data_IF_603566330443
#
_entry.id   IF_603566330443
#
_cell.length_a   1.000
_cell.length_b   1.000
_cell.length_c   1.000
_cell.angle_alpha   90.00
_cell.angle_beta   90.00
_cell.angle_gamma   90.00
#
_symmetry.space_group_name_H-M   'P 1'
#
loop_
_entity.id
_entity.type
_entity.pdbx_description
1 polymer ?
#
# COMPACT_ATOMS: atom_id res chain seq x y z
N UNK A 1 -7.55 14.57 4.35
CA UNK A 1 -7.22 15.73 3.65
C UNK A 1 -7.88 15.91 2.20
N UNK A 2 -8.26 17.01 1.29
CA UNK A 2 -9.25 16.94 0.46
C UNK A 2 -7.86 17.19 -0.79
N UNK A 3 -6.68 16.66 -0.78
CA UNK A 3 -5.25 17.26 -0.94
C UNK A 3 -5.29 16.34 -2.46
N UNK A 4 -5.89 14.92 -2.28
CA UNK A 4 -5.68 13.85 -3.22
C UNK A 4 -7.11 13.78 -4.16
N UNK A 5 -8.24 15.19 -4.04
CA UNK A 5 -9.14 15.02 -5.09
C UNK A 5 -8.96 14.80 -6.26
N UNK A 6 -7.92 15.19 -6.81
CA UNK A 6 -8.03 14.94 -8.46
C UNK A 6 -7.83 13.48 -8.53
N UNK A 7 -6.77 12.93 -8.13
CA UNK A 7 -6.98 11.12 -8.00
C UNK A 7 -8.36 10.39 -7.46
N UNK A 8 -8.90 10.48 -7.03
CA UNK A 8 -10.06 10.36 -6.68
C UNK A 8 -10.74 10.75 -8.17
N UNK A 9 -10.74 11.67 -8.64
CA UNK A 9 -11.68 12.53 -9.55
C UNK A 9 -11.18 11.32 -11.06
N UNK A 10 -10.08 11.43 -10.89
CA UNK A 10 -9.65 10.18 -11.94
C UNK A 10 -9.62 8.84 -12.15
N UNK A 11 -9.66 8.55 -10.83
CA UNK A 11 -10.25 7.15 -10.15
C UNK A 11 -12.07 6.86 -11.18
N UNK A 12 -12.58 8.08 -10.32
CA UNK A 12 -13.78 7.93 -10.79
C UNK A 12 -14.32 7.77 -12.47
N UNK A 13 -13.33 8.60 -13.14
CA UNK A 13 -13.28 9.24 -14.59
C UNK A 13 -13.09 7.91 -15.35
N UNK A 14 -12.08 7.18 -14.78
CA UNK A 14 -11.13 6.08 -15.21
C UNK A 14 -12.45 4.72 -15.08
N UNK A 15 -13.34 4.61 -13.95
CA UNK A 15 -14.17 3.42 -13.48
C UNK A 15 -15.47 3.73 -14.53
N UNK A 16 -15.79 5.15 -14.76
CA UNK A 16 -16.83 5.60 -15.41
C UNK A 16 -18.17 5.24 -14.12
N UNK A 17 -18.03 4.73 -13.31
CA UNK A 17 -19.14 4.98 -11.89
C UNK A 17 -18.51 5.04 -10.43
N UNK A 18 -19.62 5.18 -9.43
CA UNK A 18 -19.48 6.05 -8.59
C UNK A 18 -19.74 7.14 -7.83
N UNK A 19 -19.78 7.81 -6.99
CA UNK A 19 -20.32 8.88 -5.95
C UNK A 19 -19.16 9.61 -5.00
N UNK A 20 -19.11 10.32 -5.22
CA UNK A 20 -18.38 10.75 -3.81
C UNK A 20 -18.97 11.97 -2.75
N UNK A 21 -18.96 11.22 -1.81
CA UNK A 21 -19.59 11.75 -0.16
C UNK A 21 -18.79 12.94 0.21
N UNK A 22 -18.72 13.86 1.06
CA UNK A 22 -17.83 15.06 1.39
C UNK A 22 -17.93 15.14 3.32
N UNK A 23 -17.00 14.68 3.84
CA UNK A 23 -17.25 14.57 5.12
C UNK A 23 -15.93 15.34 5.82
N UNK A 24 -16.15 16.78 6.77
CA UNK A 24 -15.76 17.17 6.88
C UNK A 24 -13.80 17.53 5.97
N UNK A 25 -12.67 16.61 6.34
CA UNK A 25 -11.48 17.28 5.61
C UNK A 25 -11.50 16.22 4.73
N UNK A 26 -12.24 15.06 4.78
CA UNK A 26 -11.97 14.11 3.42
C UNK A 26 -13.15 13.55 2.62
N UNK A 27 -12.55 13.20 1.60
CA UNK A 27 -13.47 12.83 0.28
C UNK A 27 -13.48 11.29 0.38
N UNK A 28 -15.06 10.76 0.39
CA UNK A 28 -15.47 9.38 0.02
C UNK A 28 -15.63 8.86 -0.82
N UNK A 29 -15.06 8.25 -2.05
CA UNK A 29 -15.23 7.68 -3.18
C UNK A 29 -15.84 6.27 -2.81
N UNK A 30 -17.76 5.92 -3.35
CA UNK A 30 -18.37 5.15 -3.23
C UNK A 30 -19.03 4.66 -4.31
N UNK A 31 -18.75 2.97 -4.46
CA UNK A 31 -19.27 2.42 -5.51
C UNK A 31 -20.25 1.39 -4.77
N UNK A 32 -21.99 1.69 -4.87
CA UNK A 32 -22.68 1.38 -4.09
C UNK A 32 -23.93 0.65 -4.83
N UNK A 33 -23.79 1.11 -6.23
CA UNK A 33 -25.12 0.63 -7.53
C UNK A 33 -24.51 -1.11 -7.64
N UNK A 34 -25.82 -1.51 -7.91
CA UNK A 34 -25.96 -3.36 -7.82
C UNK A 34 -25.15 -3.46 -9.06
N UNK A 35 -25.43 -2.38 -9.91
CA UNK A 35 -25.00 -2.66 -11.84
C UNK A 35 -23.59 -2.52 -11.53
N UNK A 36 -23.25 -1.73 -11.23
CA UNK A 36 -21.60 -0.59 -10.93
C UNK A 36 -20.93 -2.12 -10.43
N UNK A 37 -20.93 -2.79 -9.05
CA UNK A 37 -20.68 -3.80 -8.89
C UNK A 37 -20.36 -5.11 -9.41
N UNK A 38 -21.31 -5.27 -10.36
CA UNK A 38 -21.36 -6.54 -11.20
C UNK A 38 -20.91 -6.53 -12.47
N UNK A 39 -20.42 -4.92 -12.97
CA UNK A 39 -20.09 -4.91 -14.52
C UNK A 39 -18.68 -4.66 -14.48
N UNK A 40 -18.19 -3.86 -12.98
CA UNK A 40 -17.21 -3.10 -13.23
C UNK A 40 -16.35 -3.21 -12.02
N UNK A 41 -16.65 -3.20 -10.54
CA UNK A 41 -16.04 -3.47 -9.66
C UNK A 41 -15.49 -5.22 -9.55
N UNK A 42 -16.67 -6.50 -9.36
CA UNK A 42 -16.32 -7.43 -9.48
C UNK A 42 -14.93 -7.18 -10.94
N UNK A 43 -15.72 -7.53 -12.07
CA UNK A 43 -14.17 -7.71 -12.90
C UNK A 43 -13.08 -7.26 -13.04
N UNK A 44 -12.94 -6.25 -12.19
CA UNK A 44 -11.29 -5.86 -11.70
C UNK A 44 -10.63 -6.33 -11.04
N UNK A 45 -11.75 -6.85 -9.79
CA UNK A 45 -11.09 -7.72 -8.95
C UNK A 45 -10.66 -9.51 -9.59
N UNK A 46 -11.37 -9.68 -10.35
CA UNK A 46 -11.23 -10.84 -10.93
C UNK A 46 -9.85 -10.93 -11.84
N UNK A 47 -9.88 -9.56 -12.07
CA UNK A 47 -8.71 -9.86 -12.77
C UNK A 47 -7.28 -9.32 -12.71
N UNK A 48 -7.49 -8.57 -11.62
CA UNK A 48 -6.40 -7.47 -10.47
C UNK A 48 -6.95 -8.20 -9.23
N UNK A 49 -6.35 -9.22 -8.65
CA UNK A 49 -6.61 -9.39 -7.42
C UNK A 49 -5.92 -8.86 -6.34
N UNK A 50 -6.79 -8.45 -5.59
CA UNK A 50 -6.09 -7.72 -4.24
C UNK A 50 -5.15 -8.62 -3.59
N UNK A 51 -3.69 -8.21 -3.29
CA UNK A 51 -2.65 -9.07 -2.64
C UNK A 51 -2.97 -9.19 -1.38
N UNK A 52 -3.41 -8.50 -0.39
CA UNK A 52 -3.81 -8.45 1.53
C UNK A 52 -4.77 -9.42 1.41
N UNK A 53 -4.84 -9.30 2.77
CA UNK A 53 -6.13 -10.42 2.97
C UNK A 53 -7.86 -9.26 2.60
N UNK A 54 -7.47 -8.08 2.24
CA UNK A 54 -8.62 -7.70 1.76
C UNK A 54 -9.39 -8.58 0.77
N UNK A 55 -8.39 -9.18 0.23
CA UNK A 55 -8.83 -10.04 -0.99
C UNK A 55 -9.86 -11.18 -0.45
N UNK A 56 -9.63 -11.76 1.16
CA UNK A 56 -10.56 -12.03 1.50
C UNK A 56 -12.38 -11.56 1.48
N UNK A 57 -11.63 -10.60 1.81
CA UNK A 57 -13.45 -9.82 2.23
C UNK A 57 -13.94 -9.19 1.16
N UNK A 58 -12.68 -8.91 -0.14
CA UNK A 58 -13.80 -9.39 -1.61
C UNK A 58 -14.16 -10.17 -1.96
N UNK A 59 -13.61 -11.71 -1.60
CA UNK A 59 -14.62 -12.92 -1.64
C UNK A 59 -15.88 -13.22 -1.78
N UNK A 60 -15.42 -13.32 0.12
CA UNK A 60 -17.21 -12.92 0.83
C UNK A 60 -17.98 -11.69 0.69
N UNK A 61 -17.66 -10.44 0.18
CA UNK A 61 -18.35 -9.68 -0.87
C UNK A 61 -19.31 -10.17 -1.76
N UNK A 62 -17.91 -10.59 -2.86
CA UNK A 62 -19.06 -11.39 -4.30
C UNK A 62 -19.62 -12.36 -3.77
N UNK A 63 -20.15 -13.47 -3.20
CA UNK A 63 -20.38 -14.33 -2.58
C UNK A 63 -21.84 -13.98 -2.23
N UNK A 64 -21.76 -12.91 -0.76
CA UNK A 64 -23.24 -12.65 -0.84
C UNK A 64 -23.65 -11.62 -2.03
N UNK A 65 -23.07 -10.76 -2.53
CA UNK A 65 -23.57 -9.84 -3.61
C UNK A 65 -24.57 -10.88 -4.46
N UNK A 66 -23.78 -12.28 -5.39
CA UNK A 66 -24.52 -13.11 -6.19
C UNK A 66 -26.22 -13.64 -5.45
N UNK A 67 -25.46 -14.23 -4.14
CA UNK A 67 -26.71 -14.40 -3.29
C UNK A 67 -28.16 -13.54 -3.05
N UNK A 68 -27.69 -12.20 -3.20
CA UNK A 68 -28.57 -11.37 -2.93
C UNK A 68 -28.90 -11.01 -4.12
N UNK A 69 -28.52 -10.85 -5.42
CA UNK A 69 -28.96 -11.03 -6.41
C UNK A 69 -30.34 -11.50 -6.88
N UNK A 70 -29.62 -12.97 -6.77
CA UNK A 70 -30.32 -14.36 -7.20
C UNK A 70 -31.31 -14.68 -6.32
N UNK A 71 -31.56 -14.19 -5.10
CA UNK A 71 -32.52 -14.25 -3.83
C UNK A 71 -34.17 -14.78 -4.23
N UNK A 72 -34.53 -13.68 -5.51
CA UNK A 72 -35.18 -14.13 -6.32
C UNK A 72 -36.03 -15.36 -7.20
N UNK A 73 -34.90 -16.06 -7.54
CA UNK A 73 -35.02 -17.50 -8.02
C UNK A 73 -35.11 -18.42 -7.39
N UNK A 74 -34.45 -18.06 -5.80
CA UNK A 74 -35.19 -19.52 -4.93
C UNK A 74 -36.18 -19.11 -3.76
N UNK A 75 -37.08 -18.47 -4.72
CA UNK A 75 -38.08 -17.89 -3.55
C UNK A 75 -38.38 -18.81 -2.29
N UNK A 76 -38.47 -20.05 -2.73
CA UNK A 76 -38.47 -20.91 -1.12
C UNK A 76 -37.39 -21.22 -0.04
N UNK A 77 -36.78 -20.65 -0.43
CA UNK A 77 -35.07 -20.18 0.71
C UNK A 77 -34.75 -18.92 1.32
N UNK A 78 -35.36 -18.32 0.98
CA UNK A 78 -35.14 -17.04 1.19
C UNK A 78 -34.58 -16.38 2.77
N UNK A 79 -35.06 -17.10 3.47
CA UNK A 79 -35.07 -16.51 4.98
C UNK A 79 -33.54 -17.50 5.46
N UNK A 80 -33.03 -18.52 4.46
CA UNK A 80 -31.50 -19.38 4.67
C UNK A 80 -30.47 -18.31 3.79
N UNK A 81 -31.09 -17.75 2.56
CA UNK A 81 -30.28 -17.02 2.30
C UNK A 81 -30.11 -15.75 2.84
N UNK A 82 -30.72 -15.11 3.30
CA UNK A 82 -29.89 -13.72 4.73
C UNK A 82 -29.35 -14.43 5.70
N UNK A 83 -29.58 -15.59 6.10
CA UNK A 83 -29.04 -15.90 7.50
C UNK A 83 -27.27 -16.57 6.51
N UNK A 84 -27.36 -16.72 5.59
CA UNK A 84 -25.79 -17.17 4.83
C UNK A 84 -24.98 -15.67 4.90
N UNK A 85 -25.67 -14.64 4.42
CA UNK A 85 -25.50 -13.52 3.54
C UNK A 85 -25.36 -12.99 5.43
N UNK A 86 -25.73 -12.68 6.54
CA UNK A 86 -24.90 -12.40 7.81
C UNK A 86 -24.16 -13.10 8.17
N UNK A 87 -23.69 -14.20 8.03
CA UNK A 87 -22.65 -15.66 8.36
C UNK A 87 -21.39 -14.51 7.57
N UNK A 88 -21.77 -14.84 5.93
CA UNK A 88 -20.55 -13.93 5.53
C UNK A 88 -20.27 -12.43 6.15
N UNK A 89 -21.32 -11.88 5.74
CA UNK A 89 -21.07 -10.62 6.99
C UNK A 89 -20.00 -10.59 7.75
N UNK A 90 -20.03 -11.38 8.28
CA UNK A 90 -19.36 -11.42 9.77
C UNK A 90 -17.77 -12.12 9.69
N UNK A 91 -17.99 -12.70 8.44
CA UNK A 91 -16.73 -12.94 8.40
C UNK A 91 -15.75 -12.27 7.41
N UNK A 92 -16.57 -10.52 7.27
CA UNK A 92 -15.46 -9.20 6.60
C UNK A 92 -14.82 -8.96 7.77
N UNK A 93 -14.04 -7.66 7.22
CA UNK A 93 -13.14 -6.86 8.02
C UNK A 93 -13.18 -6.86 9.01
N UNK A 94 -13.58 -5.77 10.47
CA UNK A 94 -12.94 -6.30 11.56
C UNK A 94 -13.47 -7.05 12.36
N UNK A 95 -14.85 -8.31 12.03
CA UNK A 95 -14.97 -9.70 12.33
C UNK A 95 -14.46 -10.52 11.77
N UNK A 96 -13.40 -10.55 10.75
CA UNK A 96 -12.44 -11.42 9.98
C UNK A 96 -12.03 -12.24 11.32
N UNK A 97 -11.68 -13.89 11.50
CA UNK A 97 -10.93 -14.49 12.23
C UNK A 97 -10.02 -15.47 11.07
N UNK A 98 -10.26 -15.78 10.17
CA UNK A 98 -9.46 -17.01 8.96
C UNK A 98 -8.97 -15.81 7.89
N UNK A 99 -7.74 -16.18 7.99
CA UNK A 99 -7.05 -15.09 6.93
C UNK A 99 -6.04 -16.29 5.91
N UNK A 100 -6.23 -17.46 5.46
CA UNK A 100 -5.66 -17.84 4.89
C UNK A 100 -5.53 -17.64 3.47
N UNK A 101 -5.06 -17.09 2.85
CA UNK A 101 -5.22 -16.71 1.40
C UNK A 101 -4.46 -18.28 0.88
N UNK A 102 -4.95 -18.24 -0.69
CA UNK A 102 -4.46 -18.96 -1.83
C UNK A 102 -3.10 -19.06 -1.92
N UNK A 103 -2.50 -20.35 -2.44
CA UNK A 103 -0.86 -20.23 -2.82
C UNK A 103 -0.69 -19.09 -3.60
N UNK A 104 0.75 -18.57 -3.94
CA UNK A 104 1.12 -17.35 -4.64
C UNK A 104 0.05 -16.91 -5.66
N UNK A 105 -1.18 -16.57 -4.61
CA UNK A 105 -2.12 -15.40 -4.90
C UNK A 105 -0.93 -13.84 -5.47
N UNK A 106 -0.01 -13.69 -4.69
CA UNK A 106 0.55 -12.35 -4.63
C UNK A 106 1.07 -11.96 -6.21
N UNK A 107 0.53 -10.61 -6.71
CA UNK A 107 1.27 -10.36 -7.55
C UNK A 107 2.00 -9.17 -8.00
N UNK A 108 3.44 -8.52 -7.18
CA UNK A 108 3.95 -7.23 -7.17
C UNK A 108 4.34 -7.06 -8.73
N UNK A 109 3.65 -6.02 -8.85
CA UNK A 109 3.83 -5.25 -10.07
C UNK A 109 4.79 -3.93 -9.97
N UNK A 110 5.14 -3.06 -10.82
CA UNK A 110 5.90 -1.60 -10.79
C UNK A 110 4.34 -0.95 -10.60
N UNK A 111 3.36 -1.04 -10.81
CA UNK A 111 2.10 -0.03 -10.52
C UNK A 111 1.39 -0.76 -9.69
N UNK A 112 1.36 -1.66 -8.87
CA UNK A 112 1.00 -2.22 -7.52
C UNK A 112 1.46 -1.48 -6.73
N UNK A 113 3.00 -1.58 -7.01
CA UNK A 113 4.24 -1.56 -5.39
C UNK A 113 3.77 0.48 -5.61
N UNK A 114 3.92 1.31 -6.54
CA UNK A 114 3.60 2.78 -6.62
C UNK A 114 2.45 3.32 -6.13
N UNK A 115 1.44 2.47 -6.94
CA UNK A 115 0.01 2.69 -5.68
C UNK A 115 -0.25 2.20 -4.52
N UNK A 116 0.47 1.48 -3.88
CA UNK A 116 0.85 1.25 -2.90
C UNK A 116 1.91 2.01 -1.59
N UNK A 117 2.88 2.88 -2.39
CA UNK A 117 3.70 3.67 -2.37
C UNK A 117 3.27 4.62 -1.59
N UNK A 118 2.05 5.35 -2.59
CA UNK A 118 1.52 6.11 -2.75
C UNK A 118 -0.01 6.08 -1.77
N UNK A 119 -0.09 5.01 -1.67
CA UNK A 119 -1.05 5.16 -0.35
C UNK A 119 -0.38 4.65 1.31
N UNK A 120 0.43 4.26 1.30
CA UNK A 120 0.76 3.45 2.77
C UNK A 120 2.52 3.91 3.15
N UNK A 121 2.88 4.08 1.50
CA UNK A 121 4.42 4.45 1.68
C UNK A 121 4.89 5.53 2.51
N UNK A 122 6.34 5.58 3.13
CA UNK A 122 6.81 7.08 3.69
C UNK A 122 7.76 6.96 3.42
N UNK A 123 8.60 8.21 2.89
CA UNK A 123 10.02 8.68 2.72
C UNK A 123 10.05 9.47 3.89
N UNK A 124 11.30 9.88 4.44
CA UNK A 124 11.32 10.60 5.36
C UNK A 124 13.22 10.59 5.46
N UNK A 125 13.75 11.83 6.46
CA UNK A 125 15.05 11.71 6.98
C UNK A 125 14.87 11.70 8.94
N UNK A 126 15.51 10.66 8.95
CA UNK A 126 15.95 10.25 10.12
C UNK A 126 17.40 11.20 10.82
N UNK A 127 16.69 12.31 11.39
CA UNK A 127 17.51 13.30 11.87
C UNK A 127 18.46 12.98 13.01
N UNK A 128 18.50 11.96 13.83
CA UNK A 128 18.96 11.29 14.79
C UNK A 128 20.38 11.65 13.98
N UNK A 129 20.56 10.13 13.05
CA UNK A 129 22.15 9.57 12.14
C UNK A 129 22.22 10.22 11.14
N UNK A 130 21.33 11.28 10.44
CA UNK A 130 21.24 11.64 9.16
C UNK A 130 20.77 10.72 8.22
N UNK A 131 19.42 9.72 8.11
CA UNK A 131 19.86 8.69 7.28
C UNK A 131 18.47 8.80 6.88
N UNK A 132 18.74 8.85 5.38
CA UNK A 132 17.14 9.11 4.26
C UNK A 132 17.15 7.55 4.34
N UNK A 133 15.28 7.53 4.54
CA UNK A 133 14.69 6.22 4.92
C UNK A 133 13.27 6.39 4.50
N UNK A 134 13.50 4.77 3.41
CA UNK A 134 11.95 4.43 2.77
C UNK A 134 11.19 3.28 4.01
N UNK A 135 10.18 3.42 4.05
CA UNK A 135 9.25 2.50 4.62
C UNK A 135 7.66 2.29 4.09
N UNK A 136 7.33 1.07 4.55
CA UNK A 136 6.06 0.26 4.22
C UNK A 136 5.46 -0.39 5.60
N UNK A 137 4.55 0.00 6.08
CA UNK A 137 3.74 -0.57 7.29
C UNK A 137 3.20 -1.44 6.81
N UNK A 138 2.86 -2.57 7.61
CA UNK A 138 1.60 -2.99 7.28
C UNK A 138 1.16 -3.81 8.84
N UNK A 139 -0.25 -4.22 9.09
CA UNK A 139 -0.38 -5.16 10.13
C UNK A 139 0.53 -6.23 9.87
N UNK A 140 0.80 -6.81 11.17
CA UNK A 140 2.30 -8.51 11.41
C UNK A 140 1.43 -9.13 10.22
N UNK A 141 0.24 -9.57 10.48
CA UNK A 141 -0.72 -10.71 9.91
C UNK A 141 -0.92 -10.44 8.19
N UNK A 142 -0.29 -9.41 7.76
CA UNK A 142 -0.01 -8.87 6.10
C UNK A 142 1.68 -8.98 6.39
N UNK A 143 2.00 -8.96 6.81
CA UNK A 143 3.95 -9.33 6.50
C UNK A 143 4.31 -10.64 5.46
N UNK A 144 3.48 -11.46 4.95
CA UNK A 144 3.83 -11.71 3.75
C UNK A 144 4.17 -11.21 2.70
N UNK A 145 2.95 -9.96 2.61
CA UNK A 145 3.19 -9.39 1.56
C UNK A 145 4.11 -8.24 1.16
N UNK A 146 4.73 -7.95 2.32
CA UNK A 146 6.87 -7.10 2.45
C UNK A 146 7.51 -7.93 2.07
N UNK A 147 7.36 -9.29 2.45
CA UNK A 147 7.91 -10.46 2.04
C UNK A 147 8.18 -10.33 0.67
N UNK A 148 7.21 -10.27 0.04
CA UNK A 148 6.70 -10.21 -1.76
C UNK A 148 7.07 -8.99 -2.23
N UNK A 149 7.29 -7.95 -1.80
CA UNK A 149 7.56 -6.47 -2.62
C UNK A 149 9.25 -6.90 -2.46
N UNK A 150 9.67 -7.12 -0.70
CA UNK A 150 11.23 -7.10 -1.02
C UNK A 150 11.81 -8.16 -2.19
N UNK A 151 11.34 -9.51 -2.56
CA UNK A 151 11.67 -10.30 -3.36
C UNK A 151 11.39 -9.55 -4.62
N UNK A 152 10.50 -8.73 -5.04
CA UNK A 152 10.06 -8.21 -6.18
C UNK A 152 11.24 -6.84 -6.47
N UNK A 153 12.08 -6.12 -5.45
CA UNK A 153 12.40 -5.10 -5.30
C UNK A 153 14.36 -5.82 -5.34
N UNK A 154 14.36 -6.96 -4.95
CA UNK A 154 15.88 -7.27 -5.21
C UNK A 154 16.10 -8.01 -6.11
N UNK A 155 14.58 -8.57 -7.19
CA UNK A 155 15.38 -9.07 -8.71
C UNK A 155 15.24 -8.22 -9.43
N UNK A 156 15.19 -6.42 -9.18
CA UNK A 156 15.41 -5.56 -9.85
C UNK A 156 16.62 -5.41 -9.90
N UNK A 157 17.84 -6.16 -9.12
CA UNK A 157 19.00 -5.80 -9.36
C UNK A 157 20.26 -7.02 -10.23
N UNK A 158 20.74 -6.56 -10.51
CA UNK A 158 21.82 -7.59 -11.19
C UNK A 158 22.15 -8.71 -10.50
N UNK A 159 22.61 -9.66 -10.86
CA UNK A 159 23.15 -11.15 -10.02
C UNK A 159 24.20 -11.10 -8.91
N UNK A 160 25.25 -10.09 -10.06
CA UNK A 160 26.29 -9.77 -8.23
C UNK A 160 25.41 -9.01 -7.54
N UNK A 161 24.95 -7.56 -7.69
CA UNK A 161 24.28 -6.80 -6.44
C UNK A 161 23.32 -7.92 -6.07
N UNK A 162 22.49 -8.80 -6.47
CA UNK A 162 21.29 -9.66 -5.62
C UNK A 162 22.11 -10.35 -4.38
N UNK A 163 23.79 -11.10 -5.00
CA UNK A 163 24.01 -11.60 -3.94
C UNK A 163 24.35 -11.37 -2.45
N UNK A 164 25.02 -9.83 -3.11
CA UNK A 164 25.61 -8.84 -2.51
C UNK A 164 24.63 -8.11 -1.54
N UNK A 165 23.61 -7.72 -1.81
CA UNK A 165 21.97 -7.71 -1.54
C UNK A 165 21.52 -8.60 -0.18
N UNK A 166 21.63 -9.85 -0.71
CA UNK A 166 20.68 -10.66 -0.10
C UNK A 166 21.36 -10.86 1.48
N UNK A 167 22.85 -10.36 1.59
CA UNK A 167 23.90 -11.10 2.76
C UNK A 167 23.90 -9.60 3.67
N UNK A 168 23.70 -8.53 3.08
CA UNK A 168 23.58 -7.31 3.70
C UNK A 168 22.49 -6.57 3.81
N UNK A 169 21.44 -6.85 3.61
CA UNK A 169 20.17 -6.53 4.35
C UNK A 169 19.76 -4.72 3.65
N UNK A 170 19.68 -5.17 2.51
CA UNK A 170 19.63 -3.72 1.85
C UNK A 170 17.88 -3.29 2.09
N UNK A 171 17.02 -4.40 2.24
CA UNK A 171 15.71 -4.40 2.24
C UNK A 171 15.43 -4.89 4.13
N UNK A 172 15.11 -4.51 4.62
CA UNK A 172 14.73 -4.91 6.18
C UNK A 172 13.60 -4.96 6.59
N UNK A 173 12.99 -6.53 7.30
CA UNK A 173 11.75 -6.48 7.16
C UNK A 173 12.02 -6.55 8.74
N UNK A 174 10.96 -6.01 9.76
CA UNK A 174 11.40 -5.82 11.11
C UNK A 174 9.99 -5.97 11.81
N UNK A 175 9.49 -6.88 12.65
CA UNK A 175 7.98 -7.05 13.34
C UNK A 175 8.12 -6.36 14.99
N UNK A 176 7.57 -5.61 15.11
CA UNK A 176 7.43 -4.20 15.95
C UNK A 176 6.25 -4.90 17.25
N UNK A 177 6.18 -5.23 17.85
CA UNK A 177 5.42 -5.17 19.18
C UNK A 177 5.79 -3.97 19.96
N UNK A 178 4.74 -3.19 20.47
CA UNK A 178 4.83 -2.29 21.29
C UNK A 178 5.14 -2.81 22.37
N UNK A 179 5.72 -2.16 23.34
CA UNK A 179 5.75 -2.64 25.08
C UNK A 179 4.47 -1.73 25.91
N UNK A 180 3.31 -2.33 26.16
CA UNK A 180 2.41 -1.57 26.44
C UNK A 180 1.31 -0.99 25.68
N UNK A 181 0.32 -0.69 25.49
CA UNK A 181 -0.96 -0.52 24.69
C UNK A 181 -1.55 -2.08 23.84
N UNK A 182 -2.80 -2.09 23.72
CA UNK A 182 -4.00 -2.88 23.17
C UNK A 182 -3.68 -2.83 21.05
N UNK A 183 -2.29 -1.75 20.64
CA UNK A 183 -2.37 -1.73 19.33
C UNK A 183 -1.81 -3.07 18.96
N UNK A 184 -2.65 -2.83 17.94
CA UNK A 184 -2.18 -4.27 16.77
C UNK A 184 -0.97 -4.63 16.16
N UNK A 185 -0.05 -5.84 16.30
CA UNK A 185 1.56 -5.77 16.00
C UNK A 185 1.66 -5.68 14.27
N UNK A 186 2.47 -5.01 14.30
CA UNK A 186 3.43 -4.52 12.90
C UNK A 186 4.20 -5.25 12.03
N UNK A 187 4.51 -5.15 11.26
CA UNK A 187 5.52 -5.71 10.32
C UNK A 187 5.89 -4.28 9.62
N UNK A 188 7.28 -4.25 9.80
CA UNK A 188 7.62 -3.10 8.74
C UNK A 188 8.68 -3.29 7.84
N UNK A 189 8.97 -2.91 6.69
CA UNK A 189 9.80 -3.03 5.56
C UNK A 189 10.67 -1.55 5.63
N UNK A 190 11.88 -1.65 5.57
CA UNK A 190 12.26 -0.27 5.72
C UNK A 190 14.20 -0.22 5.36
N UNK A 191 14.07 0.80 4.10
CA UNK A 191 15.44 0.60 3.12
C UNK A 191 16.09 1.96 3.58
N UNK A 192 17.10 1.68 3.75
CA UNK A 192 18.20 3.00 4.55
C UNK A 192 19.77 3.16 4.21
N UNK A 193 20.09 1.75 3.45
CA UNK A 193 21.51 1.69 2.37
C UNK A 193 21.32 2.71 1.46
N UNK A 194 22.71 3.84 1.60
CA UNK A 194 22.12 4.95 0.45
C UNK A 194 22.58 4.74 -0.93
N UNK A 195 23.86 3.85 -0.33
CA UNK A 195 24.39 3.58 -1.57
C UNK A 195 23.07 2.69 -2.95
N UNK A 196 22.00 1.64 -2.24
CA UNK A 196 20.96 1.17 -2.86
C UNK A 196 20.11 1.66 -3.29
N UNK A 197 19.71 3.46 -1.93
CA UNK A 197 19.04 3.95 -2.71
C UNK A 197 19.13 4.94 -3.71
N UNK A 198 20.48 5.31 -3.92
CA UNK A 198 20.72 6.35 -4.94
C UNK A 198 21.18 5.62 -6.44
N UNK A 199 21.06 4.32 -6.35
CA UNK A 199 22.03 4.20 -7.48
C UNK A 199 20.94 2.69 -8.05
N UNK A 200 19.84 2.85 -7.41
CA UNK A 200 19.16 1.14 -8.05
C UNK A 200 17.50 1.76 -7.41
N UNK A 201 17.54 2.08 -5.89
CA UNK A 201 15.59 2.30 -5.73
C UNK A 201 15.46 3.76 -6.19
N UNK A 202 15.62 4.68 -6.65
CA UNK A 202 15.67 5.95 -7.11
C UNK A 202 15.33 5.81 -8.76
N UNK A 203 16.91 5.28 -9.11
CA UNK A 203 16.50 5.22 -10.83
C UNK A 203 15.02 4.43 -11.22
N UNK A 204 14.78 3.22 -9.83
CA UNK A 204 13.62 2.39 -10.31
C UNK A 204 12.34 3.33 -9.88
N UNK A 205 12.18 3.67 -9.37
CA UNK A 205 10.64 4.96 -8.74
C UNK A 205 10.80 6.04 -9.96
N UNK A 206 12.00 6.62 -10.16
CA UNK A 206 12.03 7.42 -11.61
C UNK A 206 11.35 7.18 -12.56
N UNK A 207 11.41 6.08 -13.15
CA UNK A 207 10.48 4.72 -14.47
C UNK A 207 9.26 4.93 -13.76
N UNK A 208 8.49 5.31 -12.73
CA UNK A 208 6.97 4.68 -12.11
C UNK A 208 6.56 6.01 -12.17
N UNK A 209 5.41 5.94 -12.26
CA UNK A 209 3.87 7.30 -12.65
C UNK A 209 3.51 7.44 -11.48
N UNK A 210 3.88 7.76 -10.49
CA UNK A 210 3.40 8.80 -8.90
C UNK A 210 1.81 9.63 -9.84
N UNK A 211 0.82 9.59 -8.84
CA UNK A 211 -0.62 10.06 -9.40
C UNK A 211 -0.87 11.19 -7.94
N UNK A 212 -0.45 10.89 -6.87
CA UNK A 212 -0.85 11.52 -5.51
C UNK A 212 0.13 12.76 -5.09
N UNK A 213 -0.28 13.54 -3.71
CA UNK A 213 0.73 14.40 -3.38
C UNK A 213 2.30 13.60 -2.71
N UNK A 214 1.97 12.41 -2.73
CA UNK A 214 3.14 11.55 -2.33
C UNK A 214 4.41 11.90 -3.40
N UNK A 215 3.86 11.72 -4.86
CA UNK A 215 5.15 12.29 -5.43
C UNK A 215 6.13 13.20 -5.18
N UNK A 216 5.51 14.77 -4.33
CA UNK A 216 6.78 15.53 -3.75
C UNK A 216 7.18 15.20 -2.61
N UNK A 217 6.82 13.96 -1.69
CA UNK A 217 7.48 14.06 -0.64
C UNK A 217 8.62 12.94 -1.04
N UNK A 218 8.63 12.03 -2.23
CA UNK A 218 9.48 11.51 -3.06
C UNK A 218 10.82 12.31 -3.73
N UNK A 219 9.91 13.38 -4.01
CA UNK A 219 10.75 14.41 -5.03
C UNK A 219 12.07 14.97 -3.57
N UNK A 220 11.45 15.75 -2.40
CA UNK A 220 11.98 16.01 -1.56
C UNK A 220 12.97 15.22 -0.70
N UNK A 221 12.64 13.35 -0.66
CA UNK A 221 13.18 12.75 -0.46
C UNK A 221 14.54 11.78 -1.55
N UNK A 222 14.56 12.41 -2.60
CA UNK A 222 15.33 12.36 -3.99
C UNK A 222 16.91 12.92 -3.55
N UNK A 223 15.87 14.29 -3.22
CA UNK A 223 16.91 15.41 -2.93
C UNK A 223 17.90 15.31 -1.94
N UNK A 224 17.28 14.98 -0.81
CA UNK A 224 18.35 14.50 0.45
C UNK A 224 18.71 13.64 -0.08
N UNK A 225 18.70 12.72 -0.25
CA UNK A 225 19.50 11.38 -1.07
C UNK A 225 20.42 11.39 -1.28
N UNK A 226 20.08 12.47 -2.60
CA UNK A 226 21.74 12.70 -3.26
C UNK A 226 22.65 13.26 -2.40
N UNK A 227 22.15 14.61 -1.86
CA UNK A 227 23.28 15.36 -0.70
C UNK A 227 24.03 14.67 0.39
N UNK A 228 23.21 13.52 0.73
CA UNK A 228 24.02 12.44 1.72
C UNK A 228 24.79 11.87 1.07
N UNK A 229 24.39 11.27 -0.10
CA UNK A 229 25.27 10.51 -1.34
C UNK A 229 26.61 11.21 -1.43
N UNK A 230 26.43 12.41 -1.57
CA UNK A 230 27.60 13.28 -1.45
C UNK A 230 28.70 13.58 -0.61
N UNK A 231 28.00 13.62 0.70
CA UNK A 231 28.64 13.45 1.06
C UNK A 231 28.41 14.95 2.66
N UNK A 232 27.38 15.86 1.71
CA UNK A 232 26.84 17.05 2.11
C UNK A 232 26.84 17.45 3.65
N UNK A 233 25.91 16.34 4.35
CA UNK A 233 25.40 16.40 5.72
C UNK A 233 26.84 15.93 6.73
N UNK A 234 27.94 16.28 5.95
CA UNK A 234 29.04 16.25 7.16
C UNK A 234 29.56 17.99 7.20
N UNK A 235 28.95 18.70 6.82
CA UNK A 235 29.13 20.04 7.04
C UNK A 235 27.59 20.86 8.01
N UNK A 236 28.49 21.79 8.24
CA UNK A 236 27.63 22.50 8.94
C UNK A 236 26.06 23.08 8.40
N UNK A 237 26.21 23.63 7.62
CA UNK A 237 26.03 24.33 6.04
C UNK A 237 24.88 23.52 5.26
N UNK A 238 25.47 22.32 5.18
CA UNK A 238 24.82 21.21 4.38
C UNK A 238 23.48 20.30 5.31
N UNK A 239 24.49 19.94 6.41
CA UNK A 239 23.63 19.02 7.32
C UNK A 239 22.23 20.05 7.90
N UNK A 240 22.18 21.55 8.32
CA UNK A 240 21.33 22.74 8.27
C UNK A 240 20.25 22.79 7.38
N UNK A 241 20.71 22.78 6.17
CA UNK A 241 20.02 22.95 4.75
C UNK A 241 18.93 21.62 4.49
N UNK A 242 19.38 20.05 4.93
CA UNK A 242 18.85 18.92 4.44
C UNK A 242 17.65 19.11 5.64
N UNK A 243 18.39 19.27 7.02
CA UNK A 243 17.36 19.20 8.06
C UNK A 243 15.88 20.01 7.68
N UNK A 244 15.88 21.70 6.82
CA UNK A 244 15.14 22.10 6.41
C UNK A 244 14.48 21.33 5.56
N UNK A 245 15.07 21.18 4.22
CA UNK A 245 14.04 20.37 3.28
C UNK A 245 13.69 18.91 4.47
N UNK A 246 13.76 17.93 4.74
CA UNK A 246 13.26 17.22 5.83
C UNK A 246 11.92 17.43 6.20
N UNK A 247 11.67 19.18 6.39
CA UNK A 247 10.60 19.96 7.31
C UNK A 247 9.40 20.03 6.48
N UNK A 248 9.94 20.22 4.90
CA UNK A 248 8.58 20.21 4.20
C UNK A 248 7.66 18.97 3.62
N UNK A 249 8.71 17.37 4.23
CA UNK A 249 8.45 15.89 3.89
C UNK A 249 6.91 15.93 4.72
N UNK A 250 5.70 15.41 4.50
CA UNK A 250 4.18 15.49 4.89
C UNK A 250 5.07 13.72 5.68
N UNK A 251 4.99 13.63 6.36
CA UNK A 251 4.53 12.55 7.33
C UNK A 251 3.14 12.24 7.91
N UNK A 252 2.29 11.33 6.88
CA UNK A 252 1.14 10.55 7.21
C UNK A 252 1.68 9.64 7.87
#
# INVERSE_FOLDING_TARGET
MQDDKDVLESIKTSLGCGRFSYERDTIVFTISQLKDLENILIPIFEQFPLNTKKHLDYLALKKSFFMFIERNINSSNKQKIYSDIILLKDSMNDKRVVFDLPENHIRITGNYLVGLLEGDGSFYLNKNDMTVRFSLVTALKNKFLLEKIREFLLNQLDEYSCILGSSTGLININDKKKLGGNSKPISVLEIYQIDYICNIFIPYLDSLQFRTKKHMDYLDFKTIAFLIFQGKHLTEKGKSLIIKLAETVHFI
#
